data_IF_630763494907
#
_entry.id   IF_630763494907
#
_cell.length_a   1.000
_cell.length_b   1.000
_cell.length_c   1.000
_cell.angle_alpha   90.00
_cell.angle_beta   90.00
_cell.angle_gamma   90.00
#
_symmetry.space_group_name_H-M   'P 1'
#
loop_
_entity.id
_entity.type
_entity.pdbx_description
1 polymer ?
#
# COMPACT_ATOMS: atom_id res chain seq x y z
N UNK A 1 -11.32 9.95 13.22
CA UNK A 1 -10.25 10.80 12.23
C UNK A 1 -8.90 10.30 11.73
N UNK A 2 -8.93 9.24 13.00
CA UNK A 2 -7.70 8.13 12.67
C UNK A 2 -7.87 7.36 11.30
N UNK A 3 -8.88 6.83 11.06
CA UNK A 3 -9.02 5.86 10.13
C UNK A 3 -9.24 6.20 8.85
N UNK A 4 -9.79 7.60 8.76
CA UNK A 4 -10.10 7.86 7.29
C UNK A 4 -8.43 8.72 6.88
N UNK A 5 -7.75 9.44 7.67
CA UNK A 5 -6.23 9.30 7.29
C UNK A 5 -5.35 8.20 6.52
N UNK A 6 -4.98 7.10 6.75
CA UNK A 6 -4.51 6.15 6.20
C UNK A 6 -5.18 6.03 4.82
N UNK A 7 -6.75 5.89 4.64
CA UNK A 7 -7.60 5.90 3.50
C UNK A 7 -7.13 6.75 2.30
N UNK A 8 -7.17 7.90 2.89
CA UNK A 8 -7.08 8.92 1.79
C UNK A 8 -5.91 9.11 1.46
N UNK A 9 -4.39 9.05 2.39
CA UNK A 9 -3.10 9.04 1.80
C UNK A 9 -3.42 7.88 1.06
N UNK A 10 -3.44 6.60 0.82
CA UNK A 10 -3.03 5.44 0.59
C UNK A 10 -3.96 5.77 -0.84
N UNK A 11 -5.48 6.29 -0.99
CA UNK A 11 -5.85 6.78 -2.55
C UNK A 11 -5.12 7.96 -3.05
N UNK A 12 -4.58 9.12 -2.37
CA UNK A 12 -3.50 10.10 -3.45
C UNK A 12 -2.27 8.83 -3.64
N UNK A 13 -1.79 7.93 -3.43
CA UNK A 13 -0.42 7.59 -3.64
C UNK A 13 -1.00 7.06 -5.25
N UNK A 14 -2.46 6.40 -5.91
CA UNK A 14 -2.92 6.21 -7.41
C UNK A 14 -2.67 7.50 -8.32
N UNK A 15 -2.13 8.39 -7.97
CA UNK A 15 -1.81 9.74 -8.65
C UNK A 15 -0.51 10.08 -9.39
N UNK A 16 0.69 8.69 -8.77
CA UNK A 16 1.42 8.65 -8.76
C UNK A 16 1.75 8.00 -10.50
N UNK A 17 0.96 7.43 -10.38
CA UNK A 17 0.48 6.32 -11.52
C UNK A 17 0.13 6.67 -12.89
N UNK A 18 0.05 5.96 -13.82
CA UNK A 18 -0.64 6.71 -15.05
C UNK A 18 -1.93 6.93 -14.93
N UNK A 19 -2.76 7.03 -15.31
CA UNK A 19 -2.41 8.41 -16.05
C UNK A 19 -1.91 9.59 -15.69
N UNK A 20 -1.81 10.14 -14.90
CA UNK A 20 -1.31 11.20 -13.74
C UNK A 20 0.30 11.41 -13.67
N UNK A 21 0.78 10.46 -13.61
CA UNK A 21 2.25 10.44 -13.24
C UNK A 21 2.35 11.37 -12.24
N UNK A 22 2.21 11.53 -11.74
CA UNK A 22 2.28 12.45 -10.75
C UNK A 22 3.48 11.93 -9.47
N UNK A 23 4.43 11.52 -9.99
CA UNK A 23 5.49 10.94 -8.74
C UNK A 23 6.44 11.18 -7.51
N UNK A 24 6.02 12.61 -7.68
CA UNK A 24 6.82 13.61 -6.24
C UNK A 24 5.40 13.29 -5.10
N UNK A 25 4.36 12.92 -5.59
CA UNK A 25 3.54 12.59 -4.55
C UNK A 25 3.96 11.05 -2.98
N UNK A 26 4.87 10.22 -4.44
CA UNK A 26 4.90 9.10 -3.87
C UNK A 26 6.10 9.72 -2.63
N UNK A 27 7.14 10.62 -3.18
CA UNK A 27 8.21 11.27 -2.05
C UNK A 27 7.53 11.82 -0.72
N UNK A 28 6.28 12.24 -1.01
CA UNK A 28 5.72 12.52 0.09
C UNK A 28 5.04 11.70 1.40
N UNK A 29 4.12 10.73 0.05
CA UNK A 29 3.40 9.35 0.79
C UNK A 29 4.30 8.43 1.86
N UNK A 30 4.88 7.87 1.14
CA UNK A 30 6.19 7.23 1.88
C UNK A 30 6.81 7.34 3.07
N UNK A 31 7.25 8.75 3.10
CA UNK A 31 7.85 9.43 4.53
C UNK A 31 6.92 9.62 5.85
N UNK A 32 5.87 10.13 4.93
CA UNK A 32 4.48 10.41 6.12
C UNK A 32 4.31 8.74 6.40
N UNK A 33 3.79 7.67 5.71
CA UNK A 33 3.44 6.64 6.08
C UNK A 33 4.09 5.52 6.93
N UNK A 34 5.84 5.89 6.57
CA UNK A 34 6.62 5.73 7.59
C UNK A 34 6.69 6.50 9.45
N UNK A 35 6.46 7.98 8.80
CA UNK A 35 6.19 8.60 10.54
C UNK A 35 5.11 8.16 11.13
N UNK A 36 3.84 7.62 10.43
CA UNK A 36 2.43 7.13 11.04
C UNK A 36 2.19 6.10 11.72
N UNK A 37 3.10 5.10 11.12
CA UNK A 37 3.35 4.12 11.80
C UNK A 37 4.20 3.81 13.25
N UNK A 38 4.82 4.95 12.92
CA UNK A 38 6.28 4.88 13.97
C UNK A 38 5.61 5.90 15.40
N UNK A 39 4.61 6.78 14.46
CA UNK A 39 4.33 7.23 15.89
C UNK A 39 3.18 6.51 16.81
N UNK A 40 2.54 5.76 15.39
CA UNK A 40 1.38 4.38 16.34
C UNK A 40 2.06 3.99 17.49
N UNK A 41 3.51 3.71 16.76
CA UNK A 41 4.21 2.35 17.49
C UNK A 41 5.00 3.03 19.01
N UNK A 42 5.39 4.52 19.14
CA UNK A 42 5.33 5.46 20.14
C UNK A 42 4.20 5.95 21.18
N UNK A 43 3.51 5.62 20.48
CA UNK A 43 1.52 5.92 21.50
C UNK A 43 1.11 5.05 21.90
N UNK A 44 1.56 4.00 21.41
CA UNK A 44 1.18 2.67 21.82
C UNK A 44 1.85 2.42 23.07
N UNK A 45 3.30 2.59 22.73
CA UNK A 45 4.25 1.80 24.15
C UNK A 45 3.79 3.17 25.39
N UNK A 46 2.84 3.96 25.28
CA UNK A 46 3.03 5.14 26.21
C UNK A 46 2.43 4.29 28.16
N UNK A 47 2.95 4.57 28.82
CA UNK A 47 3.04 4.09 30.08
C UNK A 47 1.37 3.96 30.86
N UNK A 48 0.75 5.70 30.43
CA UNK A 48 -0.78 5.83 31.37
C UNK A 48 -1.37 4.93 30.06
N UNK A 49 -1.21 4.52 29.08
CA UNK A 49 -2.51 4.08 28.23
C UNK A 49 -1.86 3.02 27.03
N UNK A 50 -2.05 1.92 28.22
CA UNK A 50 -1.52 0.50 26.73
C UNK A 50 -2.75 0.46 25.55
N UNK A 51 -2.83 0.74 24.72
CA UNK A 51 -2.71 0.77 23.23
C UNK A 51 -2.79 -0.06 22.56
N UNK A 52 -3.88 -1.36 22.08
CA UNK A 52 -3.41 -2.32 21.33
C UNK A 52 -2.85 -2.38 19.50
N UNK A 53 -1.28 -2.06 20.20
CA UNK A 53 -0.56 -1.88 18.96
C UNK A 53 -0.77 -2.49 17.98
N UNK A 54 -0.46 -3.87 17.97
CA UNK A 54 -0.76 -4.96 16.99
C UNK A 54 -2.36 -4.49 15.61
N UNK A 55 -3.18 -4.46 16.91
CA UNK A 55 -4.35 -4.06 16.05
C UNK A 55 -4.29 -2.19 15.12
N UNK A 56 -3.89 -1.63 16.13
CA UNK A 56 -4.03 -0.10 15.30
C UNK A 56 -2.89 -0.16 14.19
N UNK A 57 -1.94 -0.96 14.33
CA UNK A 57 -0.64 -0.83 13.37
C UNK A 57 -1.41 -1.72 11.98
N UNK A 58 -2.47 -3.05 12.20
CA UNK A 58 -2.97 -3.54 11.01
C UNK A 58 -4.08 -2.88 10.55
N UNK A 59 -4.63 -2.20 11.47
CA UNK A 59 -5.86 -1.13 10.81
C UNK A 59 -5.34 -0.46 10.21
N UNK A 60 -4.16 0.51 10.32
CA UNK A 60 -3.86 1.69 9.82
C UNK A 60 -3.15 0.79 8.25
N UNK A 61 -2.61 -0.44 7.72
CA UNK A 61 -1.72 -1.01 6.92
C UNK A 61 -3.02 -1.24 6.01
N UNK A 62 -4.13 -1.72 6.65
CA UNK A 62 -5.29 -2.30 5.78
C UNK A 62 -6.01 -1.12 5.02
N UNK A 63 -6.08 0.17 6.19
CA UNK A 63 -7.20 1.26 5.58
C UNK A 63 -6.40 1.70 4.02
N UNK A 64 -4.71 2.15 4.43
CA UNK A 64 -4.19 2.43 3.89
C UNK A 64 -4.29 1.67 2.51
N UNK A 65 -3.49 0.35 2.36
CA UNK A 65 -3.80 -0.67 1.51
C UNK A 65 -4.92 -0.58 0.28
N UNK A 66 -6.25 -0.58 1.32
CA UNK A 66 -7.90 -0.79 0.79
C UNK A 66 -7.58 0.51 0.29
N UNK A 67 -7.35 1.81 0.45
CA UNK A 67 -7.41 2.94 -0.39
C UNK A 67 -6.59 2.96 -1.39
N UNK A 68 -5.13 2.91 -1.26
CA UNK A 68 -4.45 2.44 -2.48
C UNK A 68 -5.04 1.17 -3.70
N UNK A 69 -5.42 0.07 -3.75
CA UNK A 69 -5.83 -0.70 -4.29
C UNK A 69 -7.42 -0.39 -4.84
N UNK A 70 -8.41 0.36 -3.87
CA UNK A 70 -9.63 0.72 -4.56
C UNK A 70 -9.18 1.68 -5.38
N UNK A 71 -8.90 2.49 -5.09
CA UNK A 71 -8.57 3.58 -6.40
C UNK A 71 -7.59 3.43 -7.31
N UNK A 72 -6.79 2.55 -7.18
CA UNK A 72 -5.51 2.12 -8.07
C UNK A 72 -6.45 1.24 -9.78
N UNK A 73 -7.39 0.12 -8.48
CA UNK A 73 -7.57 -0.87 -9.70
C UNK A 73 -9.30 -1.12 -9.19
N UNK A 74 -9.78 -0.20 -9.60
CA UNK A 74 -11.25 -0.28 -9.40
C UNK A 74 -12.06 -0.33 -11.17
N UNK A 75 -10.86 0.23 -11.69
CA UNK A 75 -11.18 -0.24 -13.37
C UNK A 75 -11.61 -1.66 -13.72
N UNK A 76 -11.42 -2.98 -13.07
CA UNK A 76 -10.92 -4.06 -12.95
C UNK A 76 -12.85 -4.45 -13.25
N UNK A 77 -13.52 -3.76 -12.34
CA UNK A 77 -14.79 -4.15 -12.37
C UNK A 77 -15.44 -3.97 -13.67
N UNK A 78 -14.96 -3.08 -14.41
CA UNK A 78 -15.23 -3.10 -16.11
C UNK A 78 -15.61 -4.04 -17.39
N UNK A 79 -14.42 -5.20 -16.74
CA UNK A 79 -14.46 -6.60 -17.24
C UNK A 79 -16.13 -7.43 -16.85
N UNK A 80 -16.54 -6.82 -15.94
CA UNK A 80 -17.83 -7.44 -15.54
C UNK A 80 -18.83 -7.10 -15.93
N UNK A 81 -18.88 -5.62 -16.62
CA UNK A 81 -19.69 -5.43 -17.27
C UNK A 81 -20.22 -5.94 -18.97
N UNK A 82 -19.32 -6.60 -19.38
CA UNK A 82 -19.44 -7.51 -20.88
C UNK A 82 -20.41 -8.26 -20.68
N UNK A 83 -20.99 -8.94 -19.59
CA UNK A 83 -22.10 -9.70 -19.59
C UNK A 83 -22.62 -9.60 -18.21
N UNK A 84 -24.34 -9.60 -18.97
CA UNK A 84 -25.54 -9.12 -17.58
C UNK A 84 -25.19 -9.71 -16.81
N UNK A 85 -24.85 -11.46 -16.96
CA UNK A 85 -25.03 -12.17 -15.15
C UNK A 85 -24.08 -12.08 -14.13
N UNK A 86 -22.54 -11.20 -14.56
CA UNK A 86 -21.57 -10.96 -14.62
C UNK A 86 -21.44 -9.45 -13.26
N UNK A 87 -22.75 -9.23 -13.38
CA UNK A 87 -22.95 -7.22 -12.72
C UNK A 87 -23.29 -7.22 -11.36
N UNK A 88 -23.81 -8.57 -11.19
CA UNK A 88 -24.00 -8.96 -9.64
C UNK A 88 -23.15 -8.62 -8.70
N UNK A 89 -21.72 -9.22 -9.75
CA UNK A 89 -20.81 -9.73 -8.65
C UNK A 89 -19.62 -8.61 -8.72
N UNK A 90 -20.11 -7.05 -9.29
CA UNK A 90 -19.18 -5.76 -8.92
C UNK A 90 -19.05 -4.99 -8.02
N UNK A 91 -19.94 -4.95 -6.50
CA UNK A 91 -19.77 -4.41 -5.35
C UNK A 91 -19.09 -5.37 -4.80
N UNK A 92 -19.28 -7.06 -5.09
CA UNK A 92 -18.55 -7.61 -4.38
C UNK A 92 -16.82 -7.33 -4.60
N UNK A 93 -16.37 -7.55 -6.09
CA UNK A 93 -15.47 -7.39 -6.85
C UNK A 93 -14.35 -6.00 -6.50
N UNK A 94 -14.85 -4.73 -5.92
CA UNK A 94 -14.55 -3.40 -6.36
C UNK A 94 -14.35 -3.78 -4.59
N UNK A 95 -14.63 -4.45 -3.26
CA UNK A 95 -14.88 -4.32 -2.02
C UNK A 95 -13.30 -5.37 -1.51
N UNK A 96 -13.95 -6.69 -1.93
CA UNK A 96 -12.37 -7.76 -2.04
C UNK A 96 -11.65 -7.40 -2.29
N UNK A 97 -11.23 -7.52 -3.84
CA UNK A 97 -10.13 -7.21 -4.14
C UNK A 97 -9.35 -6.66 -3.63
N UNK A 98 -9.93 -5.29 -3.34
CA UNK A 98 -8.72 -4.55 -2.59
C UNK A 98 -9.08 -4.71 -1.09
N UNK A 99 -9.61 -5.04 -0.50
CA UNK A 99 -9.36 -5.76 0.92
C UNK A 99 -8.34 -6.87 0.69
N UNK A 100 -8.58 -7.45 -0.18
CA UNK A 100 -7.15 -8.92 -0.07
C UNK A 100 -5.79 -8.64 -0.46
N UNK A 101 -5.37 -7.95 -1.34
CA UNK A 101 -4.61 -6.63 -2.07
C UNK A 101 -4.37 -6.05 -0.74
N UNK A 102 -4.68 -5.33 0.04
CA UNK A 102 -4.45 -4.76 1.14
C UNK A 102 -3.85 -5.54 2.40
N UNK A 103 -3.96 -6.93 2.40
CA UNK A 103 -3.20 -7.30 3.04
C UNK A 103 -1.63 -7.79 2.83
N UNK A 104 -1.32 -7.66 1.72
CA UNK A 104 -0.15 -7.56 1.39
C UNK A 104 0.63 -6.17 2.04
N UNK A 105 -0.12 -4.65 2.46
CA UNK A 105 0.84 -3.90 3.13
C UNK A 105 0.60 -4.62 4.70
N UNK A 106 -1.12 -4.25 5.27
CA UNK A 106 -1.01 -4.44 6.36
C UNK A 106 -0.50 -5.73 7.20
N UNK A 107 -0.21 -6.81 6.76
CA UNK A 107 0.71 -8.03 7.55
C UNK A 107 2.19 -7.52 7.69
N UNK A 108 2.78 -7.15 6.77
CA UNK A 108 4.09 -6.26 7.02
C UNK A 108 4.32 -5.49 8.24
N UNK A 109 3.15 -4.13 7.95
CA UNK A 109 3.12 -3.92 9.27
C UNK A 109 2.85 -3.91 10.32
N UNK A 110 1.92 -4.85 10.55
CA UNK A 110 1.55 -5.99 11.67
C UNK A 110 2.71 -6.37 12.56
N UNK A 111 3.26 -7.09 11.42
CA UNK A 111 4.59 -7.49 12.06
C UNK A 111 6.43 -6.63 12.53
N UNK A 112 6.27 -6.24 11.23
CA UNK A 112 7.56 -5.23 11.71
C UNK A 112 7.21 -3.30 12.44
N UNK A 113 6.20 -3.25 12.30
CA UNK A 113 6.02 -1.71 12.43
C UNK A 113 6.44 -1.73 14.61
N UNK A 114 5.79 -2.91 15.63
CA UNK A 114 6.60 -2.55 16.76
C UNK A 114 8.38 -2.56 17.20
N UNK A 115 8.44 -2.75 15.99
CA UNK A 115 10.58 -2.61 15.98
C UNK A 115 10.65 -1.33 14.89
N UNK A 116 10.05 -0.37 14.67
CA UNK A 116 10.36 0.35 13.55
C UNK A 116 10.64 1.78 14.98
N UNK A 117 11.34 2.33 14.54
CA UNK A 117 11.86 3.77 15.63
C UNK A 117 12.35 4.51 14.60
N UNK A 118 12.09 5.94 14.90
CA UNK A 118 12.52 7.31 13.65
C UNK A 118 13.87 7.57 13.64
N UNK A 119 14.31 6.33 12.70
CA UNK A 119 15.55 6.07 12.65
C UNK A 119 16.38 5.91 10.93
N UNK A 120 16.80 6.25 10.28
CA UNK A 120 17.15 5.90 8.79
C UNK A 120 17.46 4.67 8.80
N UNK A 121 17.57 4.00 9.73
CA UNK A 121 18.42 2.11 9.64
C UNK A 121 16.50 1.96 9.22
N UNK A 122 15.66 2.25 10.38
CA UNK A 122 14.19 1.73 10.54
C UNK A 122 13.43 2.09 8.83
N UNK A 123 13.71 3.12 8.65
CA UNK A 123 12.89 3.73 7.34
C UNK A 123 13.97 2.53 6.04
N UNK A 124 15.04 2.42 6.10
CA UNK A 124 15.54 1.45 4.86
C UNK A 124 14.86 -0.04 4.56
N UNK A 125 14.56 -0.54 6.46
CA UNK A 125 14.18 -1.60 6.55
C UNK A 125 12.31 -1.88 6.01
N UNK A 126 11.81 -0.82 6.43
CA UNK A 126 10.42 -0.09 6.10
C UNK A 126 10.24 -0.86 4.57
N UNK A 127 11.18 0.28 3.99
CA UNK A 127 11.16 0.62 2.37
C UNK A 127 11.31 -0.82 1.88
N UNK A 128 12.68 -1.50 2.15
CA UNK A 128 12.90 -3.27 1.91
C UNK A 128 11.70 -4.59 2.25
N UNK A 129 10.89 -4.23 3.33
CA UNK A 129 9.74 -5.15 3.40
C UNK A 129 8.83 -4.63 2.68
N UNK A 130 8.45 -3.50 2.11
CA UNK A 130 7.37 -3.59 1.29
C UNK A 130 7.63 -3.41 0.41
N UNK A 131 8.56 -3.50 -0.57
CA UNK A 131 9.22 -4.10 -1.74
C UNK A 131 9.04 -5.60 -1.03
N UNK A 132 9.62 -6.06 -0.71
CA UNK A 132 9.58 -7.82 -0.64
C UNK A 132 8.23 -7.79 -0.38
N UNK A 133 7.01 -7.21 -0.17
CA UNK A 133 5.86 -7.67 -0.04
C UNK A 133 5.14 -7.53 -1.18
N UNK A 134 5.87 -6.32 -2.20
CA UNK A 134 5.35 -6.05 -4.01
C UNK A 134 5.74 -7.54 -4.51
N UNK A 135 6.98 -7.92 -4.35
CA UNK A 135 7.85 -8.81 -5.00
C UNK A 135 6.71 -10.46 -5.06
N UNK A 136 6.30 -10.50 -3.53
CA UNK A 136 5.80 -11.68 -3.12
C UNK A 136 4.07 -11.29 -3.81
N UNK A 137 3.79 -10.79 -3.80
CA UNK A 137 2.28 -10.27 -4.20
C UNK A 137 2.35 -10.47 -5.57
N UNK A 138 3.67 -9.93 -6.82
CA UNK A 138 3.77 -10.54 -7.82
C UNK A 138 4.03 -11.83 -8.73
N UNK A 139 4.60 -12.76 -7.15
CA UNK A 139 4.34 -14.29 -7.90
C UNK A 139 3.14 -14.75 -7.22
N UNK A 140 2.77 -14.83 -6.05
CA UNK A 140 1.87 -15.78 -5.33
C UNK A 140 0.45 -15.52 -6.06
N UNK A 141 0.21 -14.34 -7.06
CA UNK A 141 -1.05 -13.98 -7.46
C UNK A 141 -0.81 -14.25 -9.14
N UNK A 142 -0.19 -14.99 -9.14
CA UNK A 142 -0.11 -16.04 -10.87
C UNK A 142 0.87 -14.25 -11.51
N UNK A 143 1.43 -13.65 -10.44
CA UNK A 143 1.85 -12.47 -11.79
C UNK A 143 1.18 -11.30 -11.79
N UNK A 144 0.41 -11.26 -10.82
CA UNK A 144 -0.79 -10.05 -11.02
C UNK A 144 0.06 -8.91 -10.87
N UNK A 145 0.55 -7.96 -11.76
CA UNK A 145 1.70 -7.09 -11.61
C UNK A 145 1.05 -5.29 -11.31
N UNK A 146 -0.45 -5.29 -11.03
CA UNK A 146 -1.08 -3.82 -11.10
C UNK A 146 -0.28 -3.23 -10.14
N UNK A 147 -0.22 -2.02 -9.99
CA UNK A 147 -0.11 -0.71 -9.03
C UNK A 147 1.05 -1.49 -8.35
N UNK A 148 2.18 -2.11 -8.72
CA UNK A 148 3.56 -2.30 -7.98
C UNK A 148 4.57 -1.24 -7.88
N UNK A 149 5.19 -0.55 -7.16
CA UNK A 149 5.40 0.49 -6.53
C UNK A 149 6.49 1.12 -7.76
N UNK A 150 7.47 0.15 -8.26
CA UNK A 150 8.21 0.42 -9.26
C UNK A 150 7.55 0.73 -10.41
N UNK A 151 6.50 1.16 -10.76
CA UNK A 151 5.21 1.28 -11.74
C UNK A 151 4.85 2.78 -12.18
N UNK A 152 5.06 3.47 -10.49
CA UNK A 152 4.80 4.64 -10.78
C UNK A 152 5.96 5.40 -11.09
N UNK A 153 7.26 4.85 -11.55
CA UNK A 153 8.60 5.68 -12.19
C UNK A 153 8.50 5.34 -13.64
N UNK A 154 7.44 4.50 -14.42
CA UNK A 154 7.83 3.92 -15.55
C UNK A 154 7.92 5.25 -16.74
N UNK A 155 7.26 6.39 -16.24
CA UNK A 155 7.41 7.22 -17.61
C UNK A 155 8.78 8.14 -17.28
N UNK A 156 9.55 7.74 -16.75
CA UNK A 156 10.99 7.94 -16.20
C UNK A 156 12.20 7.15 -16.40
N UNK A 157 12.19 7.05 -18.08
CA UNK A 157 13.42 6.11 -18.50
C UNK A 157 14.33 6.23 -18.07
N UNK A 158 14.69 6.93 -17.12
CA UNK A 158 16.36 6.81 -16.83
C UNK A 158 15.88 6.35 -15.07
N UNK A 159 15.26 6.07 -14.33
CA UNK A 159 14.81 5.43 -13.14
C UNK A 159 14.36 4.13 -13.56
N UNK A 160 13.69 3.70 -14.39
CA UNK A 160 13.05 2.31 -14.74
C UNK A 160 13.90 1.07 -15.35
N UNK A 161 15.21 2.15 -15.84
CA UNK A 161 16.64 1.36 -16.50
C UNK A 161 17.30 0.21 -15.18
N UNK A 162 16.88 0.87 -14.02
CA UNK A 162 17.22 0.67 -12.78
C UNK A 162 16.63 -0.96 -12.45
N UNK A 163 15.86 -0.77 -12.87
CA UNK A 163 14.90 -2.35 -13.08
C UNK A 163 15.18 -3.58 -13.52
N UNK A 164 15.69 -3.02 -14.79
CA UNK A 164 16.19 -3.88 -15.56
C UNK A 164 17.23 -4.40 -15.32
N UNK A 165 18.12 -3.88 -13.96
CA UNK A 165 19.74 -4.41 -13.62
C UNK A 165 19.35 -5.26 -12.38
N UNK A 166 18.13 -4.71 -10.98
CA UNK A 166 17.85 -5.38 -10.22
C UNK A 166 16.83 -6.41 -10.06
N UNK A 167 16.27 -6.21 -10.95
CA UNK A 167 14.79 -7.37 -11.18
C UNK A 167 13.63 -6.43 -10.78
N UNK A 168 12.35 -6.61 -10.69
CA UNK A 168 11.40 -6.13 -9.89
C UNK A 168 11.16 -6.73 -8.55
#
# INVERSE_FOLDING_TARGET
TLYLIPFIIGSLTVLSFHPFNVTIINLIVFPLFFYLVTYINKKSKSVYRKKPLRRNLFTFGLLFGFGFYLSGISWIVNSLTFDDNFKILIPFALILIPLFLSLFIALPILFIGPYLNFNFSSLLFFAGILAFSDYLRAYILTGFPWNLWAYSTVWLNEIIQIVNLIGL
#
